data_IF_521747096066
#
_entry.id   IF_521747096066
#
_cell.length_a   1.000
_cell.length_b   1.000
_cell.length_c   1.000
_cell.angle_alpha   90.00
_cell.angle_beta   90.00
_cell.angle_gamma   90.00
#
_symmetry.space_group_name_H-M   'P 1'
#
loop_
_entity.id
_entity.type
_entity.pdbx_description
1 polymer ?
#
# COMPACT_ATOMS: atom_id res chain seq x y z
N UNK A 1 17.63 9.81 4.52
CA UNK A 1 16.42 11.35 3.97
C UNK A 1 15.41 10.57 4.94
N UNK A 2 14.15 9.37 4.47
CA UNK A 2 13.11 9.09 5.55
C UNK A 2 14.11 9.14 7.00
N UNK A 3 14.89 8.22 6.99
CA UNK A 3 15.55 8.32 8.44
C UNK A 3 16.43 9.21 9.17
N UNK A 4 16.55 10.06 8.26
CA UNK A 4 16.95 11.29 8.85
C UNK A 4 16.08 12.55 8.76
N UNK A 5 14.47 12.11 9.19
CA UNK A 5 13.74 13.25 9.19
C UNK A 5 13.32 14.23 8.30
N UNK A 6 13.93 14.19 6.78
CA UNK A 6 14.24 15.13 6.10
C UNK A 6 12.95 14.93 5.16
N UNK A 7 12.41 13.48 4.90
CA UNK A 7 10.65 13.29 4.54
C UNK A 7 9.95 12.77 5.96
N UNK A 8 8.79 12.93 5.76
CA UNK A 8 7.90 12.81 7.23
C UNK A 8 6.78 12.45 6.47
N UNK A 9 6.20 11.94 5.21
CA UNK A 9 5.30 11.06 4.94
C UNK A 9 5.78 10.49 3.40
N UNK A 10 5.06 9.51 3.32
CA UNK A 10 5.41 8.66 1.64
C UNK A 10 4.21 8.34 1.05
N UNK A 11 4.44 9.59 0.01
CA UNK A 11 2.61 9.38 -0.63
C UNK A 11 2.85 8.40 -1.93
N UNK A 12 1.49 7.26 -2.02
CA UNK A 12 1.31 6.70 -3.42
C UNK A 12 0.74 6.67 -4.25
N UNK A 13 1.49 6.76 -5.57
CA UNK A 13 0.65 7.40 -6.55
C UNK A 13 0.74 6.30 -7.19
N UNK A 14 -0.56 5.41 -7.58
CA UNK A 14 -0.42 4.61 -8.95
C UNK A 14 -1.56 4.68 -9.78
N UNK A 15 -0.86 4.77 -10.99
CA UNK A 15 -1.84 4.76 -12.24
C UNK A 15 -1.99 3.33 -12.75
N UNK A 16 -3.15 2.85 -12.47
CA UNK A 16 -3.44 1.50 -13.08
C UNK A 16 -3.90 1.49 -14.47
N UNK A 17 -3.10 0.72 -15.39
CA UNK A 17 -2.71 0.62 -16.66
C UNK A 17 -3.98 -0.73 -17.38
N UNK A 18 -4.63 -0.83 -18.40
CA UNK A 18 -5.06 -2.09 -19.00
C UNK A 18 -3.99 -2.62 -19.72
N UNK A 19 -4.64 -3.93 -20.25
CA UNK A 19 -3.57 -4.45 -21.39
C UNK A 19 -3.35 -3.53 -22.38
N UNK A 20 -4.08 -3.09 -23.41
CA UNK A 20 -4.42 -2.31 -24.42
C UNK A 20 -3.42 -0.89 -24.19
N UNK A 21 -3.68 -0.47 -23.25
CA UNK A 21 -2.36 1.06 -22.58
C UNK A 21 -1.04 0.11 -22.96
N UNK A 22 -1.01 -1.07 -21.99
CA UNK A 22 0.55 -1.55 -21.96
C UNK A 22 1.08 -1.96 -23.53
N UNK A 23 0.42 -1.97 -24.57
CA UNK A 23 0.99 -2.25 -25.43
C UNK A 23 1.31 -0.77 -26.76
N UNK A 24 0.87 0.01 -25.34
CA UNK A 24 1.43 1.65 -26.63
C UNK A 24 2.74 1.89 -26.67
N UNK A 25 3.16 2.47 -27.37
CA UNK A 25 4.41 2.56 -27.65
C UNK A 25 5.18 3.55 -26.00
N UNK A 26 6.39 3.35 -25.92
CA UNK A 26 6.59 4.30 -24.64
C UNK A 26 6.55 5.46 -24.24
N UNK A 27 6.49 6.40 -25.38
CA UNK A 27 6.00 7.50 -25.28
C UNK A 27 4.53 8.05 -25.40
N UNK A 28 3.67 7.30 -25.58
CA UNK A 28 2.40 7.08 -25.53
C UNK A 28 1.64 6.54 -24.38
N UNK A 29 2.56 5.53 -24.07
CA UNK A 29 2.02 5.02 -22.90
C UNK A 29 1.94 5.48 -21.38
N UNK A 30 1.40 6.22 -20.87
CA UNK A 30 0.72 6.46 -19.51
C UNK A 30 1.64 5.81 -18.19
N UNK A 31 2.93 6.74 -17.72
CA UNK A 31 3.84 6.49 -16.67
C UNK A 31 3.19 6.12 -15.19
N UNK A 32 3.05 4.60 -14.99
CA UNK A 32 2.74 4.44 -13.83
C UNK A 32 2.85 3.22 -13.35
N UNK A 33 2.55 3.04 -12.33
CA UNK A 33 2.65 1.03 -11.61
C UNK A 33 1.17 1.51 -10.82
N UNK A 34 0.45 0.08 -10.97
CA UNK A 34 -0.36 -0.54 -10.11
C UNK A 34 0.14 -1.48 -8.94
N UNK A 35 0.10 -1.21 -7.28
CA UNK A 35 0.00 -1.45 -6.82
C UNK A 35 0.07 -1.25 -5.14
N UNK A 36 -0.96 -0.36 -4.87
CA UNK A 36 -0.89 0.01 -3.81
C UNK A 36 -1.35 -1.01 -2.82
N UNK A 37 -1.85 -1.65 -2.88
CA UNK A 37 -1.96 -3.34 -1.82
C UNK A 37 -0.61 -3.64 -1.46
N UNK A 38 0.22 -3.29 -2.36
CA UNK A 38 2.08 -3.80 -2.20
C UNK A 38 2.82 -3.05 -1.34
N UNK A 39 2.51 -1.59 -1.26
CA UNK A 39 3.37 -0.86 -0.23
C UNK A 39 3.43 -1.24 1.24
N UNK A 40 2.78 -1.66 1.79
CA UNK A 40 2.71 -1.97 3.38
C UNK A 40 3.45 -2.68 2.99
N UNK A 41 3.46 -4.12 2.47
CA UNK A 41 4.46 -5.15 2.27
C UNK A 41 5.71 -5.17 1.68
N UNK A 42 6.00 -4.14 0.90
CA UNK A 42 7.08 -3.75 0.72
C UNK A 42 8.12 -2.80 1.36
N UNK A 43 7.51 -2.00 1.67
CA UNK A 43 7.67 -0.73 2.55
C UNK A 43 8.39 -1.90 4.37
N UNK A 44 7.76 -2.90 4.69
CA UNK A 44 8.17 -3.26 5.62
C UNK A 44 9.32 -4.33 5.52
N UNK A 45 9.43 -5.16 4.67
CA UNK A 45 10.32 -5.70 4.05
C UNK A 45 11.71 -4.51 3.78
N UNK A 46 11.57 -3.72 2.90
CA UNK A 46 12.58 -2.71 2.78
C UNK A 46 13.20 -2.05 4.49
N UNK A 47 12.43 -1.26 4.94
CA UNK A 47 12.20 -0.37 5.95
C UNK A 47 12.78 -1.16 7.15
N UNK A 48 11.49 -2.13 7.35
CA UNK A 48 11.56 -2.79 9.07
C UNK A 48 12.85 -3.87 9.20
N UNK A 49 12.74 -4.74 7.52
CA UNK A 49 13.74 -6.00 7.68
C UNK A 49 15.01 -5.53 7.23
N UNK A 50 14.87 -4.93 6.13
CA UNK A 50 16.88 -4.94 5.73
C UNK A 50 17.09 -2.94 6.13
N UNK A 51 16.55 -2.36 6.88
CA UNK A 51 17.07 -1.44 7.33
C UNK A 51 16.99 -1.06 8.99
N UNK A 52 16.31 -2.21 9.35
CA UNK A 52 15.83 -2.12 11.13
C UNK A 52 15.11 -0.82 11.50
N UNK A 53 14.00 -0.71 10.39
CA UNK A 53 12.94 0.15 11.12
C UNK A 53 12.42 -0.11 12.16
N UNK A 54 12.31 0.73 13.20
CA UNK A 54 11.05 0.41 14.24
C UNK A 54 9.98 0.31 13.52
N UNK A 55 8.77 -0.59 14.05
CA UNK A 55 7.30 -0.10 13.34
C UNK A 55 6.97 1.14 13.48
N UNK A 56 7.19 2.30 14.72
CA UNK A 56 6.74 3.44 14.72
C UNK A 56 7.49 4.27 13.55
N UNK A 57 8.49 4.26 13.23
CA UNK A 57 8.98 4.94 12.59
C UNK A 57 8.45 4.82 11.35
N UNK A 58 8.04 3.20 10.75
CA UNK A 58 7.21 3.05 9.60
C UNK A 58 5.84 3.66 9.39
N UNK A 59 4.92 4.02 10.91
CA UNK A 59 3.74 4.41 10.77
C UNK A 59 3.75 5.75 10.88
N UNK A 60 4.77 6.17 11.71
CA UNK A 60 4.80 7.95 11.22
C UNK A 60 5.16 8.21 10.04
N UNK A 61 6.08 7.22 9.32
CA UNK A 61 5.93 7.54 7.62
C UNK A 61 4.92 7.82 6.80
N UNK A 62 3.76 6.47 6.56
CA UNK A 62 2.54 5.80 6.69
C UNK A 62 1.45 6.33 7.42
N UNK A 63 1.47 7.10 8.04
CA UNK A 63 0.04 7.89 8.58
C UNK A 63 0.36 8.98 9.57
N UNK A 64 1.10 9.34 10.11
CA UNK A 64 1.12 9.97 11.26
C UNK A 64 1.41 11.35 11.02
N UNK A 65 2.97 11.03 10.18
CA UNK A 65 3.36 12.43 9.02
C UNK A 65 2.42 12.79 8.04
N UNK A 66 1.73 11.95 7.14
CA UNK A 66 1.13 12.27 6.19
C UNK A 66 -0.56 12.90 6.59
N UNK A 67 -1.38 12.57 8.31
CA UNK A 67 -2.06 13.38 8.68
C UNK A 67 -1.55 14.18 9.51
N UNK A 68 -0.57 14.73 9.58
CA UNK A 68 -0.10 16.34 10.03
C UNK A 68 -0.17 16.98 9.51
N UNK A 69 0.67 16.78 8.40
CA UNK A 69 0.95 17.43 6.75
C UNK A 69 -0.40 18.15 6.56
N UNK A 70 -1.52 17.22 6.51
CA UNK A 70 -3.10 17.44 5.71
C UNK A 70 -3.55 18.41 7.04
N UNK A 71 -3.08 18.49 8.07
CA UNK A 71 -3.96 19.28 9.34
C UNK A 71 -4.83 18.27 9.81
N UNK A 72 -5.12 16.96 9.80
CA UNK A 72 -5.80 15.79 10.39
C UNK A 72 -5.45 15.50 11.28
N UNK A 73 -6.29 15.09 12.63
CA UNK A 73 -5.92 14.28 13.70
C UNK A 73 -5.19 12.94 13.64
N UNK A 74 -4.17 12.34 14.17
CA UNK A 74 -3.72 11.30 14.29
C UNK A 74 -4.56 10.14 14.54
N UNK A 75 -4.87 9.28 13.62
CA UNK A 75 -5.54 8.13 13.65
C UNK A 75 -4.73 7.18 14.57
N UNK A 76 -5.56 7.01 15.82
CA UNK A 76 -5.19 5.82 16.98
C UNK A 76 -5.68 4.95 16.89
N UNK A 77 -4.79 3.76 17.37
CA UNK A 77 -5.94 2.42 17.64
C UNK A 77 -6.87 3.00 19.01
N UNK A 78 -8.02 2.47 19.03
CA UNK A 78 -9.05 2.54 20.18
C UNK A 78 -10.39 1.67 20.37
N UNK A 79 -10.34 1.60 22.14
CA UNK A 79 -11.54 0.96 21.57
C UNK A 79 -12.89 1.41 21.02
N UNK A 80 -13.62 0.54 20.12
CA UNK A 80 -14.59 1.44 18.96
C UNK A 80 -14.12 1.68 17.68
N UNK A 81 -12.66 2.25 17.61
CA UNK A 81 -11.88 1.94 16.05
C UNK A 81 -12.38 1.02 15.23
N UNK A 82 -12.65 1.82 14.21
CA UNK A 82 -12.76 1.42 13.05
C UNK A 82 -11.96 1.39 12.08
N UNK A 83 -11.24 2.12 12.20
CA UNK A 83 -9.75 2.39 10.97
C UNK A 83 -8.71 1.82 11.69
N UNK A 84 -8.55 0.47 11.26
CA UNK A 84 -7.57 -0.44 11.95
C UNK A 84 -6.92 -1.67 10.70
N UNK A 85 -5.60 -2.45 10.61
CA UNK A 85 -5.91 -3.16 9.96
C UNK A 85 -4.72 -4.38 10.92
N UNK A 86 -4.69 -5.79 10.39
CA UNK A 86 -4.05 -6.24 11.27
C UNK A 86 -3.17 -7.17 10.32
N UNK A 87 -1.48 -7.12 10.01
CA UNK A 87 -0.89 -7.53 9.31
C UNK A 87 -0.35 -8.31 9.70
N UNK A 88 0.41 -9.38 8.90
CA UNK A 88 0.89 -10.73 9.38
C UNK A 88 2.27 -10.48 8.28
N UNK A 89 3.84 -10.16 8.67
CA UNK A 89 5.16 -9.74 8.17
C UNK A 89 5.29 -10.84 8.08
N UNK A 90 5.29 -12.25 8.03
CA UNK A 90 5.94 -13.49 7.62
C UNK A 90 5.08 -14.05 6.53
N UNK A 91 3.55 -14.27 6.74
CA UNK A 91 2.56 -14.83 5.29
C UNK A 91 3.49 -14.44 4.04
N UNK A 92 3.84 -15.63 3.18
CA UNK A 92 4.01 -15.56 2.01
C UNK A 92 2.99 -15.63 0.58
N UNK A 93 2.77 -15.04 -0.25
CA UNK A 93 1.37 -15.11 -1.19
C UNK A 93 1.86 -14.61 -2.69
N UNK A 94 1.42 -15.43 -3.29
CA UNK A 94 1.72 -15.19 -4.91
C UNK A 94 0.62 -13.81 -5.35
N UNK A 95 0.93 -12.95 -5.95
CA UNK A 95 0.78 -11.98 -6.64
C UNK A 95 -0.38 -12.38 -7.73
N UNK A 96 -1.25 -12.63 -8.31
CA UNK A 96 -2.19 -13.32 -9.39
C UNK A 96 -3.15 -12.56 -9.92
N UNK A 97 -3.34 -12.43 -11.26
CA UNK A 97 -4.59 -11.56 -11.56
C UNK A 97 -5.87 -12.84 -11.53
N UNK A 98 -5.89 -13.77 -11.30
CA UNK A 98 -7.17 -14.72 -11.25
C UNK A 98 -7.52 -15.01 -9.51
N UNK A 99 -6.81 -14.08 -8.35
CA UNK A 99 -7.41 -14.48 -7.33
C UNK A 99 -8.93 -13.39 -6.80
N UNK A 100 -9.90 -13.82 -6.31
CA UNK A 100 -10.77 -13.24 -6.17
C UNK A 100 -10.46 -12.14 -5.69
N UNK A 101 -10.57 -10.73 -5.77
CA UNK A 101 -10.04 -9.01 -5.36
C UNK A 101 -8.62 -8.39 -5.75
N UNK A 102 -8.02 -9.74 -6.47
CA UNK A 102 -6.76 -9.01 -7.44
C UNK A 102 -6.94 -7.86 -8.07
N UNK A 103 -6.01 -6.88 -8.02
CA UNK A 103 -6.03 -6.05 -9.08
C UNK A 103 -6.26 -6.62 -10.34
N UNK A 104 -7.40 -5.72 -11.60
CA UNK A 104 -6.91 -5.87 -12.61
C UNK A 104 -5.84 -5.62 -13.63
N UNK A 105 -5.31 -4.12 -13.10
CA UNK A 105 -4.51 -3.82 -13.94
C UNK A 105 -2.94 -4.38 -14.70
N UNK A 106 -2.45 -4.15 -15.83
CA UNK A 106 -1.68 -4.94 -15.93
C UNK A 106 -0.50 -4.53 -15.76
N UNK A 107 -0.24 -3.61 -15.77
CA UNK A 107 1.16 -2.83 -15.23
C UNK A 107 1.47 -3.35 -13.60
N UNK A 108 1.12 -4.43 -12.91
CA UNK A 108 1.78 -4.93 -11.73
C UNK A 108 3.41 -5.20 -11.86
N UNK A 109 4.19 -4.54 -11.15
CA UNK A 109 5.82 -5.09 -11.15
C UNK A 109 5.96 -6.62 -10.82
N UNK A 110 4.41 -7.08 -9.50
CA UNK A 110 5.08 -8.53 -8.74
C UNK A 110 4.24 -9.69 -9.61
N UNK A 111 3.52 -9.75 -10.78
CA UNK A 111 2.67 -10.75 -10.74
C UNK A 111 3.74 -11.51 -11.24
N UNK A 112 3.31 -12.90 -10.53
CA UNK A 112 3.66 -14.52 -10.82
C UNK A 112 5.50 -14.57 -9.50
N UNK A 113 5.97 -13.20 -8.80
CA UNK A 113 6.55 -13.13 -7.54
C UNK A 113 5.92 -13.46 -6.39
N UNK A 114 6.54 -14.04 -5.07
CA UNK A 114 5.89 -14.36 -4.22
C UNK A 114 6.47 -12.51 -3.50
N UNK A 115 5.39 -12.57 -2.41
CA UNK A 115 5.30 -11.25 -1.53
C UNK A 115 5.39 -11.82 -0.38
N UNK A 116 6.11 -11.50 0.86
CA UNK A 116 6.19 -11.81 1.88
C UNK A 116 5.59 -10.09 2.87
N UNK A 117 4.69 -10.70 3.64
CA UNK A 117 4.03 -9.87 4.42
C UNK A 117 2.22 -9.54 3.89
N UNK A 118 1.56 -9.44 4.69
CA UNK A 118 -0.12 -9.63 4.35
C UNK A 118 -1.24 -8.74 5.45
N UNK A 119 -1.48 -8.17 4.92
CA UNK A 119 -2.65 -7.57 5.17
C UNK A 119 -4.19 -8.32 5.74
N UNK A 120 -4.13 -8.88 6.49
CA UNK A 120 -5.23 -10.09 6.78
C UNK A 120 -6.33 -9.74 7.40
N UNK A 121 -6.53 -8.69 7.49
CA UNK A 121 -7.89 -7.91 7.81
C UNK A 121 -7.89 -6.41 8.54
N UNK A 122 -8.67 -5.43 8.45
CA UNK A 122 -8.93 -4.54 8.54
C UNK A 122 -10.34 -3.76 8.98
N UNK A 123 -10.58 -2.72 9.49
CA UNK A 123 -11.76 -2.63 9.83
C UNK A 123 -12.33 -1.47 9.25
N UNK A 124 -11.81 -1.21 8.18
CA UNK A 124 -12.84 0.10 7.10
C UNK A 124 -14.20 -0.69 6.64
N UNK A 125 -15.01 -0.22 7.75
CA UNK A 125 -16.30 -0.45 7.15
C UNK A 125 -16.87 0.50 5.53
N UNK A 126 -16.72 -0.17 4.79
CA UNK A 126 -17.40 0.62 3.30
C UNK A 126 -18.70 1.14 3.84
N UNK A 127 -18.98 2.35 3.40
CA UNK A 127 -20.60 2.73 3.32
C UNK A 127 -21.41 2.14 2.85
N UNK A 128 -21.84 1.44 2.97
CA UNK A 128 -23.51 0.56 2.59
C UNK A 128 -24.22 1.30 1.05
N UNK A 129 -23.95 2.56 1.28
CA UNK A 129 -24.70 3.36 0.63
C UNK A 129 -24.33 4.38 -0.98
N UNK A 130 -23.79 3.39 -1.59
CA UNK A 130 -23.58 3.39 -3.06
C UNK A 130 -23.46 2.19 -3.57
N UNK A 131 -24.93 1.67 -3.81
CA UNK A 131 -25.03 0.68 -4.72
C UNK A 131 -26.66 1.13 -4.82
N UNK A 132 -26.93 2.10 -5.71
CA UNK A 132 -28.12 2.39 -6.58
C UNK A 132 -27.84 2.83 -8.24
#
# INVERSE_FOLDING_TARGET
ALGEGTINAVAVHGIPLDDEECLLPPDQRPKGISGHHLVLPTLWQRLVVDLGWSVNQLWQALSFGPAQLLGQNEERLSIGSNRWLLFDPEQTWDQTRDAPYAPKAANQPWIGLPIRGQVVSCGLKIPTNQVG
#
